data_IF_467874516771
#
_entry.id   IF_467874516771
#
_cell.length_a   1.000
_cell.length_b   1.000
_cell.length_c   1.000
_cell.angle_alpha   90.00
_cell.angle_beta   90.00
_cell.angle_gamma   90.00
#
_symmetry.space_group_name_H-M   'P 1'
#
loop_
_entity.id
_entity.type
_entity.pdbx_description
1 polymer ?
#
# COMPACT_ATOMS: atom_id res chain seq x y z
N UNK A 1 2.53 15.04 43.87
CA UNK A 1 2.18 13.73 43.20
C UNK A 1 1.41 13.28 42.62
N UNK A 2 0.60 13.99 41.98
CA UNK A 2 -0.63 13.52 40.77
C UNK A 2 -0.07 13.63 39.87
N UNK A 3 0.83 14.63 39.39
CA UNK A 3 1.31 14.80 38.06
C UNK A 3 1.91 13.55 37.44
N UNK A 4 2.85 12.91 38.75
CA UNK A 4 3.21 11.73 37.96
C UNK A 4 2.48 10.20 38.10
N UNK A 5 1.44 10.36 38.81
CA UNK A 5 0.16 9.31 38.10
C UNK A 5 -0.11 9.15 37.26
N UNK A 6 -0.54 10.60 37.07
CA UNK A 6 -1.05 10.75 35.65
C UNK A 6 -0.33 10.25 33.75
N UNK A 7 1.31 10.88 34.03
CA UNK A 7 1.85 10.83 33.62
C UNK A 7 1.68 9.15 33.01
N UNK A 8 2.12 8.43 33.90
CA UNK A 8 2.70 6.95 34.03
C UNK A 8 1.21 5.98 33.44
N UNK A 9 0.36 6.89 33.64
CA UNK A 9 -1.55 6.11 33.22
C UNK A 9 -1.16 6.45 31.58
N UNK A 10 -0.52 7.26 31.26
CA UNK A 10 -1.18 7.79 29.67
C UNK A 10 0.08 6.62 29.15
N UNK A 11 0.91 6.62 29.52
CA UNK A 11 2.36 5.40 29.30
C UNK A 11 1.71 4.19 28.81
N UNK A 12 1.22 3.85 29.99
CA UNK A 12 0.93 2.52 29.89
C UNK A 12 -0.37 2.26 29.15
N UNK A 13 -1.45 2.99 29.18
CA UNK A 13 -2.45 3.48 27.76
C UNK A 13 -2.08 3.03 26.34
N UNK A 14 -0.97 3.72 26.26
CA UNK A 14 -0.30 3.83 24.75
C UNK A 14 0.64 2.87 24.73
N UNK A 15 1.14 2.39 25.59
CA UNK A 15 1.66 0.83 25.64
C UNK A 15 1.03 -0.31 25.04
N UNK A 16 0.03 -0.16 26.07
CA UNK A 16 -0.98 -1.15 26.00
C UNK A 16 -2.35 -0.99 24.82
N UNK A 17 -2.11 0.10 23.96
CA UNK A 17 -2.81 0.53 22.87
C UNK A 17 -1.38 0.10 21.25
N UNK A 18 -0.23 0.46 21.89
CA UNK A 18 0.63 -0.13 20.79
C UNK A 18 0.99 -1.33 21.08
N UNK A 19 0.63 -2.44 21.88
CA UNK A 19 0.63 -3.92 21.91
C UNK A 19 -0.39 -4.51 21.59
N UNK A 20 -1.98 -3.94 21.73
CA UNK A 20 -2.82 -4.48 20.90
C UNK A 20 -2.45 -4.07 19.51
N UNK A 21 -1.90 -2.96 19.00
CA UNK A 21 -1.72 -2.61 17.67
C UNK A 21 -0.88 -3.73 17.04
N UNK A 22 -0.06 -4.21 17.94
CA UNK A 22 0.78 -5.07 17.32
C UNK A 22 0.19 -6.45 17.21
N UNK A 23 -0.43 -6.77 18.41
CA UNK A 23 -1.12 -8.15 17.73
C UNK A 23 -2.34 -8.40 16.72
N UNK A 24 -2.89 -7.16 16.43
CA UNK A 24 -3.86 -6.84 15.16
C UNK A 24 -3.20 -7.48 14.00
N UNK A 25 -2.37 -6.60 14.00
CA UNK A 25 -1.53 -6.32 12.56
C UNK A 25 -0.83 -7.89 12.33
N UNK A 26 -0.38 -8.14 13.40
CA UNK A 26 0.08 -10.03 13.35
C UNK A 26 -1.25 -10.93 13.48
N UNK A 27 -2.19 -10.92 13.18
CA UNK A 27 -2.97 -12.00 13.54
C UNK A 27 -3.68 -12.35 12.16
N UNK A 28 -3.34 -12.07 10.78
CA UNK A 28 -3.39 -12.77 9.47
C UNK A 28 -2.62 -11.63 8.68
N UNK A 29 -1.97 -11.79 8.00
CA UNK A 29 -1.14 -11.10 7.02
C UNK A 29 -1.87 -11.63 6.09
N UNK A 30 -2.25 -9.86 5.49
CA UNK A 30 -3.25 -10.17 4.11
C UNK A 30 -3.22 -10.61 2.98
N UNK A 31 -1.38 -10.32 2.51
CA UNK A 31 -0.84 -11.08 1.71
C UNK A 31 -0.49 -12.02 1.42
N UNK A 32 -0.50 -12.92 0.36
CA UNK A 32 0.05 -14.49 0.06
C UNK A 32 0.53 -13.96 -0.97
N UNK A 33 2.18 -14.60 -1.05
CA UNK A 33 2.87 -14.88 -2.28
C UNK A 33 4.46 -15.55 -1.94
N UNK A 34 4.88 -16.16 -3.57
CA UNK A 34 6.08 -17.04 -3.30
C UNK A 34 7.10 -15.87 -4.04
N UNK A 35 8.30 -15.74 -3.39
CA UNK A 35 9.56 -14.67 -4.11
C UNK A 35 10.62 -15.72 -3.82
N UNK A 36 11.47 -15.61 -4.55
CA UNK A 36 12.67 -16.45 -4.53
C UNK A 36 13.57 -15.30 -3.79
N UNK A 37 14.11 -15.60 -2.86
CA UNK A 37 15.07 -14.80 -1.89
C UNK A 37 16.59 -14.11 -2.44
N UNK A 38 16.42 -14.95 -3.51
CA UNK A 38 17.94 -14.81 -4.79
C UNK A 38 17.35 -13.61 -5.76
N UNK A 39 15.95 -13.59 -5.91
CA UNK A 39 15.47 -13.01 -6.59
C UNK A 39 15.69 -11.13 -5.91
N UNK A 40 14.56 -11.58 -5.01
CA UNK A 40 14.23 -9.75 -3.95
C UNK A 40 14.11 -10.21 -2.35
N UNK A 41 14.30 -9.25 -1.90
CA UNK A 41 13.80 -9.20 -0.59
C UNK A 41 12.41 -8.89 -0.35
N UNK A 42 11.97 -8.77 1.01
CA UNK A 42 10.93 -8.39 1.29
C UNK A 42 11.00 -7.55 2.35
N UNK A 43 10.67 -6.07 2.51
CA UNK A 43 10.22 -5.45 4.09
C UNK A 43 8.62 -5.15 3.96
N UNK A 44 8.39 -5.37 5.09
CA UNK A 44 6.76 -4.98 5.78
C UNK A 44 7.11 -4.15 6.27
N UNK A 45 6.51 -2.62 5.88
CA UNK A 45 6.06 -1.29 6.34
C UNK A 45 4.57 -1.07 7.06
N UNK A 46 4.10 -1.02 8.08
CA UNK A 46 3.35 -0.53 8.85
C UNK A 46 2.96 1.15 8.22
N UNK A 47 1.73 1.60 8.15
CA UNK A 47 1.37 2.81 8.36
C UNK A 47 0.31 2.73 8.73
N UNK A 48 -0.11 4.11 9.38
CA UNK A 48 -1.11 4.44 10.14
C UNK A 48 -2.18 5.50 9.81
N UNK A 49 -3.02 5.84 10.42
CA UNK A 49 -4.32 6.91 10.13
C UNK A 49 -3.21 7.86 9.72
N UNK A 50 -3.89 8.63 8.62
CA UNK A 50 -3.37 9.82 8.15
C UNK A 50 -2.48 9.65 6.42
N UNK A 51 -2.83 8.52 6.25
CA UNK A 51 -2.07 7.98 5.26
C UNK A 51 -3.12 8.48 4.01
N UNK A 52 -4.21 8.03 3.50
CA UNK A 52 -4.91 8.26 2.85
C UNK A 52 -5.68 9.63 3.09
N UNK A 53 -4.95 10.57 2.88
CA UNK A 53 -5.58 12.07 3.70
C UNK A 53 -6.50 12.72 1.87
N UNK A 54 -7.58 13.82 2.31
CA UNK A 54 -7.76 14.53 1.06
C UNK A 54 -6.24 15.39 0.01
N UNK A 55 -5.44 15.30 0.91
CA UNK A 55 -4.06 15.82 -0.44
C UNK A 55 -3.50 14.69 -0.90
N UNK A 56 -3.43 13.67 -0.42
CA UNK A 56 -2.92 12.80 -1.29
C UNK A 56 -3.96 12.21 -2.25
N UNK A 57 -4.50 11.66 -1.85
CA UNK A 57 -6.22 11.36 -3.26
C UNK A 57 -6.54 12.69 -3.96
N UNK A 58 -6.67 13.75 -4.01
CA UNK A 58 -6.51 14.82 -4.50
C UNK A 58 -5.26 15.06 -5.38
N UNK A 59 -4.03 14.66 -4.88
CA UNK A 59 -2.93 14.39 -6.27
C UNK A 59 -2.89 13.49 -6.84
N UNK A 60 -3.08 11.92 -6.13
CA UNK A 60 -3.50 10.83 -7.33
C UNK A 60 -4.80 11.60 -8.47
N UNK A 61 -5.90 11.64 -8.16
CA UNK A 61 -6.61 12.21 -8.64
C UNK A 61 -6.75 13.24 -9.97
N UNK A 62 -5.89 14.21 -9.76
CA UNK A 62 -5.04 15.51 -10.32
C UNK A 62 -4.63 14.84 -11.65
N UNK A 63 -3.35 13.69 -11.47
CA UNK A 63 -2.80 13.06 -12.41
C UNK A 63 -3.51 12.52 -13.47
N UNK A 64 -4.33 12.23 -13.64
CA UNK A 64 -5.40 12.02 -14.06
C UNK A 64 -6.40 12.88 -15.12
N UNK A 65 -6.05 14.02 -14.73
CA UNK A 65 -6.65 15.17 -15.43
C UNK A 65 -8.82 14.98 -15.28
N UNK A 66 -9.23 14.12 -14.04
CA UNK A 66 -10.35 13.76 -13.73
C UNK A 66 -10.67 14.48 -12.55
N UNK A 67 -11.29 15.63 -12.80
CA UNK A 67 -12.08 16.36 -11.67
C UNK A 67 -13.48 15.22 -11.09
N UNK A 68 -12.96 14.87 -9.79
CA UNK A 68 -13.29 14.08 -8.82
C UNK A 68 -14.23 15.00 -8.03
N UNK A 69 -15.05 14.72 -8.07
CA UNK A 69 -16.10 15.50 -6.92
C UNK A 69 -15.59 15.67 -5.92
N UNK A 70 -15.59 16.62 -4.38
CA UNK A 70 -14.59 17.12 -3.45
C UNK A 70 -15.50 16.23 -2.54
N UNK A 71 -16.57 16.18 -2.40
CA UNK A 71 -17.55 15.80 -1.20
C UNK A 71 -17.29 14.08 -1.71
N UNK A 72 -17.26 13.56 -2.83
CA UNK A 72 -16.81 11.70 -3.39
C UNK A 72 -15.24 11.75 -2.55
N UNK A 73 -14.41 12.77 -2.63
CA UNK A 73 -13.31 12.26 -2.00
C UNK A 73 -12.87 12.43 -0.45
N UNK A 74 -13.75 12.74 0.09
CA UNK A 74 -13.79 13.30 1.44
C UNK A 74 -14.54 12.36 1.71
N UNK A 75 -15.30 11.46 1.34
CA UNK A 75 -16.08 10.11 1.89
C UNK A 75 -15.70 8.95 1.68
N UNK A 76 -14.30 8.78 0.98
CA UNK A 76 -13.57 8.41 0.56
C UNK A 76 -12.13 7.98 1.85
N UNK A 77 -12.10 9.30 2.12
CA UNK A 77 -11.29 9.90 3.08
C UNK A 77 -11.57 9.39 4.92
N UNK A 78 -13.02 9.56 4.54
CA UNK A 78 -13.45 9.40 5.65
C UNK A 78 -13.79 8.23 6.41
N UNK A 79 -13.65 6.76 4.71
CA UNK A 79 -13.50 5.30 5.26
C UNK A 79 -12.28 5.14 4.93
N UNK A 80 -11.23 5.55 4.77
CA UNK A 80 -9.53 5.10 4.85
C UNK A 80 -8.46 5.36 5.60
N UNK A 81 -9.07 7.22 6.08
CA UNK A 81 -7.77 8.00 6.64
C UNK A 81 -7.47 7.20 8.44
N UNK A 82 -8.82 6.75 8.69
CA UNK A 82 -8.84 6.05 10.52
C UNK A 82 -8.12 4.61 10.50
N UNK A 83 -7.86 3.97 8.95
CA UNK A 83 -7.36 2.57 8.93
C UNK A 83 -5.93 2.90 8.89
N UNK A 84 -5.47 1.73 9.27
CA UNK A 84 -3.74 1.22 8.91
C UNK A 84 -4.04 0.16 7.62
N UNK A 85 -2.61 0.32 7.28
CA UNK A 85 -2.23 -0.58 6.48
C UNK A 85 -0.86 -1.19 6.40
N UNK A 86 -0.24 -1.86 5.11
CA UNK A 86 0.93 -2.40 4.70
C UNK A 86 1.48 -2.30 3.34
N UNK A 87 2.76 -1.99 3.51
CA UNK A 87 3.32 -1.99 2.53
C UNK A 87 4.18 -3.44 2.42
N UNK A 88 4.42 -3.82 1.26
CA UNK A 88 5.16 -5.01 0.82
C UNK A 88 6.24 -4.29 0.16
N UNK A 89 7.65 -4.11 0.34
CA UNK A 89 8.23 -3.29 -0.12
C UNK A 89 9.60 -4.31 -0.26
N UNK A 90 9.19 -4.76 -1.81
CA UNK A 90 10.50 -5.87 -2.68
C UNK A 90 10.79 -5.21 -3.42
N UNK A 91 12.45 -5.72 -2.95
CA UNK A 91 13.73 -4.84 -3.69
C UNK A 91 14.69 -6.01 -4.23
N UNK A 92 14.54 -5.50 -5.30
CA UNK A 92 15.39 -6.87 -6.33
C UNK A 92 16.68 -6.55 -6.26
N UNK A 93 17.37 -7.52 -6.24
CA UNK A 93 18.87 -7.86 -5.43
C UNK A 93 20.16 -7.84 -6.90
N UNK A 94 19.33 -7.87 -7.92
CA UNK A 94 20.49 -7.97 -8.80
C UNK A 94 21.17 -6.26 -9.63
N UNK A 95 21.91 -6.48 -10.51
CA UNK A 95 21.56 -5.23 -11.45
C UNK A 95 20.84 -4.61 -12.45
N UNK A 96 20.37 -3.23 -12.33
CA UNK A 96 19.25 -3.01 -12.84
C UNK A 96 19.55 -1.72 -13.74
N UNK A 97 18.84 -0.92 -14.76
CA UNK A 97 19.11 0.06 -15.56
C UNK A 97 18.33 1.17 -14.72
N UNK A 98 16.89 0.72 -13.55
CA UNK A 98 16.42 1.42 -13.30
C UNK A 98 15.96 1.38 -11.67
N UNK A 99 15.00 2.07 -11.17
CA UNK A 99 14.25 1.39 -9.91
C UNK A 99 14.25 0.12 -9.64
N UNK A 100 14.67 -0.41 -8.34
CA UNK A 100 14.66 -1.86 -8.11
C UNK A 100 13.45 -2.23 -6.72
N UNK A 101 12.87 -1.12 -6.95
CA UNK A 101 11.41 -1.84 -6.11
C UNK A 101 10.28 -1.42 -6.70
N UNK A 102 9.25 -2.65 -6.16
CA UNK A 102 7.98 -2.69 -6.13
C UNK A 102 7.58 -3.13 -5.04
N UNK A 103 6.39 -1.90 -4.93
CA UNK A 103 5.80 -1.75 -3.81
C UNK A 103 4.27 -2.75 -3.89
N UNK A 104 3.66 -3.30 -3.04
CA UNK A 104 1.88 -4.12 -2.94
C UNK A 104 1.66 -3.45 -1.35
N UNK A 105 0.62 -1.76 -2.10
CA UNK A 105 0.00 -1.65 -0.81
C UNK A 105 -1.07 -2.54 0.13
N UNK A 106 -1.87 -2.72 1.13
CA UNK A 106 -2.37 -3.16 1.46
C UNK A 106 -3.76 -2.80 2.51
N UNK A 107 -4.72 -2.55 2.37
CA UNK A 107 -5.84 -1.72 3.10
C UNK A 107 -6.90 -2.27 3.63
N UNK A 108 -7.49 -2.18 4.63
CA UNK A 108 -8.93 -3.11 4.72
C UNK A 108 -9.90 -2.39 3.69
N UNK A 109 -11.12 -3.22 3.23
CA UNK A 109 -12.08 -2.91 2.42
C UNK A 109 -13.12 -2.22 2.92
N UNK A 110 -12.84 -0.93 3.95
CA UNK A 110 -13.61 -0.51 4.83
C UNK A 110 -14.84 -0.05 3.91
N UNK A 111 -14.16 0.61 2.48
CA UNK A 111 -15.57 1.30 1.49
C UNK A 111 -16.39 0.03 1.30
N UNK A 112 -16.36 -1.04 1.40
CA UNK A 112 -17.30 -2.41 0.95
C UNK A 112 -17.34 -2.27 -0.54
N UNK A 113 -15.93 -2.26 -1.28
CA UNK A 113 -16.00 -2.28 -2.53
C UNK A 113 -16.24 -4.04 -2.83
N UNK A 114 -17.00 -4.47 -3.83
CA UNK A 114 -17.22 -5.76 -4.46
C UNK A 114 -16.90 -6.25 -5.47
N UNK A 115 -16.18 -5.15 -6.38
CA UNK A 115 -16.06 -5.30 -7.80
C UNK A 115 -14.77 -4.86 -8.12
N UNK A 116 -14.00 -5.17 -8.37
CA UNK A 116 -12.53 -4.96 -8.85
C UNK A 116 -12.76 -2.87 -9.63
N UNK A 117 -14.07 -3.05 -10.74
CA UNK A 117 -14.38 -1.94 -11.77
C UNK A 117 -14.89 -0.70 -10.48
N UNK A 118 -15.52 -1.29 -9.76
CA UNK A 118 -16.09 -0.41 -8.33
C UNK A 118 -14.83 0.61 -7.75
N UNK A 119 -13.87 -0.75 -7.25
CA UNK A 119 -12.49 0.05 -6.88
C UNK A 119 -11.13 0.98 -7.84
N UNK A 120 -11.37 0.88 -8.61
CA UNK A 120 -10.85 0.75 -10.11
C UNK A 120 -11.78 2.72 -10.10
N UNK A 121 -12.94 2.71 -10.51
CA UNK A 121 -13.32 3.75 -10.21
C UNK A 121 -13.13 4.76 -9.78
N UNK A 122 -12.64 4.62 -8.17
CA UNK A 122 -12.63 5.52 -6.96
C UNK A 122 -10.85 5.85 -7.29
N UNK A 123 -10.12 5.04 -8.03
CA UNK A 123 -8.52 4.49 -7.26
C UNK A 123 -7.69 4.79 -8.54
N UNK A 124 -8.30 4.55 -10.01
CA UNK A 124 -7.64 4.42 -11.31
C UNK A 124 -7.21 6.16 -11.88
N UNK A 125 -6.16 6.13 -11.28
CA UNK A 125 -5.36 7.04 -11.30
C UNK A 125 -4.07 6.75 -11.82
N UNK A 126 -4.02 7.72 -13.28
CA UNK A 126 -2.93 7.72 -14.06
C UNK A 126 -1.76 8.32 -13.23
N UNK A 127 -1.43 7.23 -12.18
CA UNK A 127 -0.22 8.21 -11.44
C UNK A 127 1.26 7.13 -11.99
N UNK A 128 1.50 7.48 -13.43
CA UNK A 128 2.66 7.05 -14.05
C UNK A 128 4.06 7.07 -13.19
N UNK A 129 4.04 5.75 -12.99
CA UNK A 129 5.03 5.51 -11.97
C UNK A 129 5.14 6.01 -10.55
N UNK A 130 3.80 5.36 -9.75
CA UNK A 130 3.18 5.91 -8.93
C UNK A 130 2.83 4.70 -8.06
N UNK A 131 2.57 4.37 -6.86
CA UNK A 131 2.63 3.35 -5.89
C UNK A 131 1.43 2.63 -5.49
N UNK A 132 -0.06 3.06 -6.16
CA UNK A 132 -1.36 3.05 -5.57
C UNK A 132 -2.63 2.73 -7.23
N UNK A 133 -1.71 1.32 -7.73
CA UNK A 133 -3.10 1.32 -8.85
C UNK A 133 -3.45 0.14 -8.54
N UNK A 134 -4.82 -0.05 -8.51
CA UNK A 134 -5.75 -1.07 -7.75
C UNK A 134 -5.61 -2.51 -8.57
N UNK A 135 -5.29 -3.26 -8.14
CA UNK A 135 -4.69 -4.28 -8.25
C UNK A 135 -5.95 -5.30 -8.04
N UNK A 136 -6.05 -6.02 -6.97
CA UNK A 136 -7.31 -6.76 -6.41
C UNK A 136 -8.00 -6.33 -5.24
N UNK A 137 -8.95 -7.19 -4.90
CA UNK A 137 -9.72 -6.85 -3.37
C UNK A 137 -10.23 -8.10 -3.49
N UNK A 138 -10.44 -8.31 -1.88
CA UNK A 138 -11.71 -9.36 -1.22
C UNK A 138 -12.52 -8.62 -0.17
N UNK A 139 -13.15 -9.29 0.35
CA UNK A 139 -14.37 -9.03 1.32
C UNK A 139 -13.28 -7.55 2.28
N UNK A 140 -12.45 -7.96 2.83
CA UNK A 140 -11.89 -7.69 3.91
C UNK A 140 -10.81 -7.02 3.52
N UNK A 141 -10.50 -7.12 2.40
CA UNK A 141 -8.90 -6.39 1.66
C UNK A 141 -8.94 -5.80 0.47
N UNK A 142 -7.80 -4.56 0.40
CA UNK A 142 -7.33 -3.38 -1.20
C UNK A 142 -6.44 -4.03 -1.32
N UNK A 143 -5.77 -4.27 -2.58
CA UNK A 143 -4.57 -4.22 -2.91
C UNK A 143 -4.20 -3.52 -4.01
N UNK A 144 -3.10 -2.63 -3.67
CA UNK A 144 -2.71 -1.41 -4.83
C UNK A 144 -1.20 -2.18 -5.39
N UNK A 145 -0.54 -1.84 -6.16
CA UNK A 145 0.64 -2.08 -6.93
C UNK A 145 1.04 -0.93 -7.03
N UNK A 146 2.59 -0.86 -7.35
CA UNK A 146 3.42 0.23 -7.95
C UNK A 146 3.49 0.34 -9.09
N UNK A 147 3.36 0.86 -10.03
CA UNK A 147 4.36 0.87 -11.69
C UNK A 147 5.84 0.87 -11.93
N UNK A 148 6.09 -0.24 -12.49
CA UNK A 148 7.33 -0.23 -12.57
C UNK A 148 8.12 0.93 -13.45
N UNK A 149 7.20 1.70 -14.05
CA UNK A 149 7.69 2.64 -15.19
C UNK A 149 6.89 2.62 -16.95
N UNK A 150 7.49 2.80 -17.29
CA UNK A 150 7.30 2.91 -18.69
C UNK A 150 7.36 2.17 -19.78
N UNK A 151 8.24 0.93 -19.32
CA UNK A 151 9.18 -0.04 -20.19
C UNK A 151 10.45 0.51 -20.73
N UNK A 152 10.58 1.97 -20.47
CA UNK A 152 11.86 2.48 -21.20
C UNK A 152 13.29 1.50 -20.49
N UNK A 153 14.07 1.27 -22.37
CA UNK A 153 15.39 0.34 -21.92
C UNK A 153 16.30 1.74 -22.35
N UNK A 154 17.55 1.98 -21.02
CA UNK A 154 18.46 2.83 -21.31
C UNK A 154 20.15 2.46 -22.15
N UNK A 155 19.57 0.77 -22.58
CA UNK A 155 20.16 0.49 -23.90
C UNK A 155 21.15 -0.34 -22.95
N UNK A 156 21.91 -0.25 -21.82
CA UNK A 156 22.86 -0.62 -20.83
C UNK A 156 22.97 -2.54 -20.99
N UNK A 157 21.79 -2.89 -21.66
CA UNK A 157 21.41 -4.64 -21.79
C UNK A 157 20.82 -5.31 -20.10
N UNK A 158 20.98 -4.21 -19.02
CA UNK A 158 20.08 -4.27 -17.70
C UNK A 158 19.12 -4.47 -17.86
N UNK A 159 18.06 -5.41 -16.97
CA UNK A 159 17.02 -5.89 -16.80
C UNK A 159 16.73 -4.16 -15.79
N UNK A 160 15.14 -4.06 -16.36
CA UNK A 160 14.23 -3.41 -15.18
C UNK A 160 14.14 -4.10 -13.70
N UNK A 161 14.70 -3.95 -12.71
CA UNK A 161 14.59 -4.77 -11.38
C UNK A 161 13.50 -4.74 -11.14
N UNK A 162 11.99 -3.70 -11.06
CA UNK A 162 11.17 -3.76 -10.56
C UNK A 162 10.24 -4.72 -11.30
N UNK A 163 10.24 -4.84 -12.81
CA UNK A 163 9.74 -5.62 -13.58
C UNK A 163 10.27 -7.16 -13.07
N UNK A 164 11.20 -7.32 -13.53
CA UNK A 164 11.96 -8.63 -12.73
C UNK A 164 10.64 -9.35 -11.62
N UNK A 165 10.58 -8.13 -10.66
CA UNK A 165 10.31 -8.74 -8.91
C UNK A 165 9.02 -8.61 -9.53
N UNK A 166 8.13 -7.90 -10.25
CA UNK A 166 6.53 -7.89 -10.21
C UNK A 166 6.58 -9.60 -11.40
N UNK A 167 6.91 -9.43 -12.37
CA UNK A 167 6.87 -10.84 -12.91
C UNK A 167 7.26 -12.22 -11.79
N UNK A 168 8.37 -11.61 -10.95
CA UNK A 168 8.60 -13.33 -10.42
C UNK A 168 7.36 -13.65 -9.04
N UNK A 169 6.98 -12.45 -8.65
CA UNK A 169 5.75 -12.65 -8.02
C UNK A 169 4.60 -13.58 -8.57
N UNK A 170 4.17 -12.59 -9.82
CA UNK A 170 3.34 -13.52 -10.90
C UNK A 170 1.69 -13.78 -10.25
N UNK A 171 1.64 -15.08 -10.39
CA UNK A 171 0.35 -15.52 -9.93
C UNK A 171 0.25 -15.84 -8.42
N UNK A 172 1.50 -15.79 -7.86
CA UNK A 172 1.79 -16.11 -6.78
C UNK A 172 0.84 -14.65 -5.45
N UNK A 173 1.09 -13.81 -6.27
CA UNK A 173 0.90 -12.33 -5.01
C UNK A 173 -0.85 -12.39 -5.65
N UNK A 174 -1.74 -12.35 -4.29
CA UNK A 174 -3.21 -12.93 -3.52
C UNK A 174 -3.04 -12.15 -2.59
N UNK A 175 -4.63 -11.93 -2.30
CA UNK A 175 -5.05 -11.57 -1.26
C UNK A 175 -5.72 -12.69 -0.32
N UNK A 176 -5.47 -12.66 0.92
CA UNK A 176 -6.37 -13.80 1.94
C UNK A 176 -7.85 -13.59 1.84
#
# INVERSE_FOLDING_TARGET
MFKKIAVIAILVIAVLLAMRYYTVVKKVDPLMYSIDSKIATVEKQAFGAGYFNLTTLSALARECGTTVDSEHLRSIETKLNPLMGVKYIFTYQGESQQANVYVVTVIPNAPGYETLDQFKKDFDFCAVGGDYYPHALSAGWLMFVSSCGSGYRDESGRPVGCEEVEKALGDSLKLK
#
